data_IF_425946568703
#
_entry.id   IF_425946568703
#
_cell.length_a   1.000
_cell.length_b   1.000
_cell.length_c   1.000
_cell.angle_alpha   90.00
_cell.angle_beta   90.00
_cell.angle_gamma   90.00
#
_symmetry.space_group_name_H-M   'P 1'
#
loop_
_entity.id
_entity.type
_entity.pdbx_description
1 polymer ?
#
# COMPACT_ATOMS: atom_id res chain seq x y z
N UNK A 1 -42.00 19.16 7.41
CA UNK A 1 -41.59 19.55 8.94
C UNK A 1 -40.58 18.85 10.16
N UNK A 2 -39.79 19.09 9.93
CA UNK A 2 -38.36 18.57 11.04
C UNK A 2 -37.99 18.49 12.46
N UNK A 3 -37.40 17.87 12.88
CA UNK A 3 -36.95 17.96 14.42
C UNK A 3 -35.18 17.10 14.32
N UNK A 4 -34.31 17.96 13.89
CA UNK A 4 -33.05 18.34 14.67
C UNK A 4 -33.16 17.97 16.14
N UNK A 5 -31.73 17.57 16.39
CA UNK A 5 -30.27 17.91 16.04
C UNK A 5 -29.61 17.07 17.43
N UNK A 6 -28.44 17.39 16.71
CA UNK A 6 -27.22 17.08 17.64
C UNK A 6 -27.51 16.59 19.19
N UNK A 7 -25.83 16.08 19.24
CA UNK A 7 -24.98 16.27 20.64
C UNK A 7 -24.49 15.43 20.91
N UNK A 8 -22.91 14.94 20.59
CA UNK A 8 -21.74 15.15 21.51
C UNK A 8 -21.40 14.46 22.88
N UNK A 9 -20.46 13.62 23.28
CA UNK A 9 -19.84 13.61 24.05
C UNK A 9 -20.29 13.99 25.55
N UNK A 10 -19.72 12.91 25.98
CA UNK A 10 -18.94 12.92 27.44
C UNK A 10 -18.41 11.77 27.91
N UNK A 11 -17.11 11.47 28.19
CA UNK A 11 -16.36 10.79 29.57
C UNK A 11 -17.01 11.32 31.07
N UNK A 12 -17.00 10.29 31.95
CA UNK A 12 -16.16 10.68 32.91
C UNK A 12 -16.95 9.74 34.12
N UNK A 13 -16.22 8.98 34.23
CA UNK A 13 -14.80 8.49 35.75
C UNK A 13 -15.94 7.66 36.36
N UNK A 14 -14.77 6.25 36.73
CA UNK A 14 -15.00 5.35 37.79
C UNK A 14 -15.65 6.22 39.28
N UNK A 15 -16.28 5.06 39.79
CA UNK A 15 -16.97 5.47 41.45
C UNK A 15 -16.40 3.79 41.69
N UNK A 16 -15.41 4.08 43.08
CA UNK A 16 -15.50 2.70 43.58
C UNK A 16 -16.32 2.66 44.79
N UNK A 17 -17.01 1.78 44.93
CA UNK A 17 -18.01 1.56 46.21
C UNK A 17 -18.29 0.65 46.73
N UNK A 18 -17.45 -0.24 47.54
CA UNK A 18 -17.90 -1.64 48.05
C UNK A 18 -19.17 -1.73 48.37
N UNK A 19 -19.99 -2.68 48.67
CA UNK A 19 -21.02 -3.33 49.70
C UNK A 19 -20.40 -4.98 49.74
N UNK A 20 -20.56 -5.09 50.79
CA UNK A 20 -20.42 -6.24 51.89
C UNK A 20 -21.27 -8.10 51.41
N UNK A 21 -20.54 -8.39 52.12
CA UNK A 21 -20.74 -9.93 52.07
C UNK A 21 -22.36 -10.36 52.12
N UNK A 22 -22.81 -11.48 51.35
CA UNK A 22 -24.11 -12.17 51.73
C UNK A 22 -23.37 -13.58 51.44
N UNK A 23 -23.15 -14.13 52.10
CA UNK A 23 -23.20 -15.89 51.70
C UNK A 23 -24.21 -16.67 51.25
N UNK A 24 -23.44 -17.13 50.45
CA UNK A 24 -24.30 -18.13 49.78
C UNK A 24 -23.15 -19.00 49.65
N UNK A 25 -23.32 -20.46 50.68
CA UNK A 25 -22.37 -21.43 50.07
C UNK A 25 -22.83 -22.28 48.67
N UNK A 26 -21.97 -21.96 47.81
CA UNK A 26 -21.95 -22.78 46.34
C UNK A 26 -20.90 -23.72 46.24
N UNK A 27 -20.72 -24.42 46.18
CA UNK A 27 -19.58 -26.03 46.11
C UNK A 27 -18.42 -25.32 45.62
N UNK A 28 -16.86 -25.66 45.97
CA UNK A 28 -15.91 -25.22 45.12
C UNK A 28 -15.40 -26.33 44.43
N UNK A 29 -16.19 -26.20 43.08
CA UNK A 29 -15.32 -26.89 41.99
C UNK A 29 -13.63 -25.71 42.02
N UNK A 30 -12.99 -26.83 42.75
CA UNK A 30 -11.52 -25.82 42.27
C UNK A 30 -11.54 -25.74 40.91
N UNK A 31 -11.64 -25.29 40.27
CA UNK A 31 -11.19 -24.62 38.54
C UNK A 31 -9.42 -24.41 39.06
N UNK A 32 -8.56 -25.71 39.19
CA UNK A 32 -7.25 -25.17 39.09
C UNK A 32 -6.99 -23.55 38.29
N UNK A 33 -6.97 -22.57 38.59
CA UNK A 33 -6.40 -21.35 37.76
C UNK A 33 -4.96 -22.03 37.46
N UNK A 34 -3.96 -22.75 36.91
CA UNK A 34 -2.73 -22.87 36.46
C UNK A 34 -2.48 -21.06 36.79
N UNK A 35 -1.79 -20.96 37.64
CA UNK A 35 -1.17 -19.38 38.49
C UNK A 35 -0.29 -19.49 36.89
N UNK A 36 -0.70 -18.13 36.22
CA UNK A 36 0.54 -17.55 35.11
C UNK A 36 1.93 -17.56 35.78
N UNK A 37 2.60 -18.11 35.75
CA UNK A 37 4.21 -17.71 36.35
C UNK A 37 4.18 -16.40 35.69
N UNK A 38 4.60 -15.55 36.91
CA UNK A 38 5.11 -14.23 36.58
C UNK A 38 6.28 -14.13 36.04
N UNK A 39 6.54 -13.03 35.32
CA UNK A 39 7.25 -12.93 34.07
C UNK A 39 8.93 -12.39 35.16
N UNK A 40 9.87 -12.99 34.12
CA UNK A 40 11.33 -13.14 35.03
C UNK A 40 12.03 -12.00 34.14
N UNK A 41 12.28 -10.87 35.79
CA UNK A 41 12.91 -10.18 35.61
C UNK A 41 14.09 -9.97 35.30
N UNK A 42 14.97 -9.49 34.19
CA UNK A 42 16.34 -9.12 33.55
C UNK A 42 16.64 -8.23 33.50
N UNK A 43 18.34 -8.11 34.26
CA UNK A 43 18.81 -6.73 33.85
C UNK A 43 20.03 -6.80 33.07
N UNK A 44 20.48 -7.93 32.78
CA UNK A 44 21.86 -8.45 32.37
C UNK A 44 21.30 -9.37 31.17
N UNK A 45 22.31 -9.08 30.12
CA UNK A 45 22.44 -10.18 28.90
C UNK A 45 22.40 -11.73 28.89
N UNK A 46 21.96 -12.64 28.60
CA UNK A 46 21.62 -14.26 28.71
C UNK A 46 21.42 -14.67 27.59
N UNK A 47 20.99 -16.25 27.58
CA UNK A 47 20.29 -16.72 26.76
C UNK A 47 18.94 -17.09 27.81
N UNK A 48 18.12 -17.08 26.88
CA UNK A 48 16.67 -17.29 26.74
C UNK A 48 16.20 -18.45 26.40
N UNK A 49 15.43 -18.94 27.57
CA UNK A 49 14.69 -20.15 27.38
C UNK A 49 13.05 -20.02 27.39
N UNK A 50 12.22 -21.12 27.22
CA UNK A 50 10.78 -20.92 27.18
C UNK A 50 10.37 -20.07 28.77
N UNK A 51 9.84 -19.11 28.10
CA UNK A 51 9.10 -18.36 29.48
C UNK A 51 9.06 -16.69 29.02
N UNK A 52 8.30 -16.16 29.78
CA UNK A 52 8.10 -15.07 29.91
C UNK A 52 9.26 -14.19 30.50
N UNK A 53 9.86 -13.00 29.99
CA UNK A 53 10.84 -12.02 30.69
C UNK A 53 10.27 -10.16 30.61
N UNK A 54 10.46 -9.98 31.39
CA UNK A 54 10.59 -8.62 31.60
C UNK A 54 12.25 -7.33 31.68
N UNK A 55 12.68 -7.13 31.12
CA UNK A 55 14.11 -5.74 31.47
C UNK A 55 13.33 -5.13 32.65
N UNK A 56 14.09 -4.27 33.37
CA UNK A 56 13.75 -3.70 34.56
C UNK A 56 14.90 -2.21 34.77
N UNK A 57 15.85 -2.08 33.74
CA UNK A 57 16.58 -0.97 33.14
C UNK A 57 17.12 -1.37 31.40
N UNK A 58 17.84 -0.31 31.32
CA UNK A 58 18.61 0.06 29.99
C UNK A 58 19.81 -0.97 30.37
N UNK A 59 20.43 -1.32 28.94
CA UNK A 59 21.35 -2.00 29.18
C UNK A 59 22.40 -1.61 27.72
N UNK A 60 23.98 -1.67 28.54
CA UNK A 60 24.70 -1.00 27.19
C UNK A 60 25.81 -2.06 27.26
N UNK A 61 25.92 -2.64 26.36
CA UNK A 61 27.06 -3.90 26.09
C UNK A 61 27.96 -3.80 24.84
N UNK A 62 29.09 -4.53 24.83
CA UNK A 62 29.87 -4.77 23.79
C UNK A 62 29.75 -5.94 23.03
N UNK A 63 29.74 -6.16 22.02
CA UNK A 63 29.20 -7.25 21.41
C UNK A 63 27.50 -7.27 21.22
N UNK A 64 27.38 -8.86 21.01
CA UNK A 64 25.62 -9.34 20.87
C UNK A 64 25.26 -9.30 22.46
N UNK A 65 23.93 -9.13 22.92
CA UNK A 65 23.13 -9.82 24.13
C UNK A 65 22.40 -10.94 23.94
N UNK A 66 21.05 -10.51 23.84
CA UNK A 66 20.12 -11.72 24.01
C UNK A 66 20.50 -12.83 22.87
N UNK A 67 20.14 -13.82 23.48
CA UNK A 67 20.29 -15.80 22.93
C UNK A 67 18.86 -16.26 23.05
N UNK A 68 17.85 -16.37 22.09
CA UNK A 68 17.18 -17.02 22.44
C UNK A 68 17.54 -18.58 21.83
N UNK A 69 16.85 -19.45 22.65
CA UNK A 69 17.07 -20.65 22.40
C UNK A 69 16.48 -21.26 21.13
N UNK A 70 16.84 -22.45 20.41
CA UNK A 70 16.10 -23.29 19.44
C UNK A 70 14.73 -23.81 20.00
N UNK A 71 13.94 -24.11 19.55
CA UNK A 71 12.95 -24.94 19.90
C UNK A 71 12.26 -24.20 21.28
N UNK A 72 11.83 -23.08 21.24
CA UNK A 72 11.29 -22.23 22.83
C UNK A 72 10.12 -21.79 22.09
N UNK A 73 9.15 -20.98 23.66
CA UNK A 73 8.25 -20.13 22.98
C UNK A 73 8.46 -19.11 24.32
N UNK A 74 9.20 -17.91 23.79
CA UNK A 74 9.86 -16.85 24.60
C UNK A 74 9.07 -15.50 24.30
N UNK A 75 8.79 -15.04 25.24
CA UNK A 75 8.19 -13.60 25.50
C UNK A 75 9.18 -12.60 26.04
N UNK A 76 9.72 -11.49 25.46
CA UNK A 76 10.51 -10.93 26.09
C UNK A 76 9.86 -9.71 25.84
N UNK A 77 9.47 -8.88 27.07
CA UNK A 77 8.98 -7.32 27.56
C UNK A 77 9.97 -6.33 27.71
N UNK A 78 10.11 -5.33 26.43
CA UNK A 78 11.51 -4.24 27.25
C UNK A 78 10.99 -3.28 28.20
N UNK A 79 9.61 -3.61 28.65
CA UNK A 79 9.18 -2.34 29.58
C UNK A 79 9.50 -0.86 28.85
N UNK A 80 9.65 -0.18 27.93
CA UNK A 80 10.22 0.77 27.24
C UNK A 80 11.62 0.81 27.58
N UNK A 81 12.75 0.17 27.68
CA UNK A 81 13.73 0.08 27.92
C UNK A 81 14.91 0.08 26.90
N UNK A 82 16.08 0.20 26.75
CA UNK A 82 16.75 0.47 25.93
C UNK A 82 17.93 -0.57 25.89
N UNK A 83 18.15 -1.35 24.92
CA UNK A 83 19.89 -2.27 24.56
C UNK A 83 20.52 -1.61 23.87
N UNK A 84 21.55 -0.96 24.19
CA UNK A 84 22.70 -0.32 23.45
C UNK A 84 23.71 -1.45 23.05
N UNK A 85 24.34 -1.68 22.13
CA UNK A 85 25.18 -1.79 21.29
C UNK A 85 26.79 -1.16 20.88
N UNK A 86 27.92 -1.38 20.81
CA UNK A 86 28.97 -0.50 20.47
C UNK A 86 29.09 -0.35 18.78
N UNK A 87 28.18 -1.28 17.87
CA UNK A 87 28.25 -1.52 16.89
C UNK A 87 28.93 -2.39 16.19
N UNK A 88 28.73 -3.17 16.91
CA UNK A 88 29.20 -4.90 16.89
C UNK A 88 28.30 -5.78 17.47
N UNK A 89 28.29 -7.11 16.64
CA UNK A 89 27.47 -8.36 17.11
C UNK A 89 25.80 -8.30 17.10
N UNK A 90 24.88 -8.89 17.94
CA UNK A 90 23.67 -9.09 17.12
C UNK A 90 23.14 -8.77 18.77
N UNK A 91 21.81 -7.77 18.52
CA UNK A 91 21.45 -7.42 19.68
C UNK A 91 20.54 -8.26 20.82
N UNK A 92 19.57 -9.02 19.63
CA UNK A 92 18.93 -10.33 19.40
C UNK A 92 19.10 -11.37 18.81
N UNK A 93 19.71 -12.62 18.96
CA UNK A 93 19.44 -13.49 18.18
C UNK A 93 18.18 -14.25 18.80
N UNK A 94 17.67 -15.34 17.49
CA UNK A 94 16.51 -16.32 17.69
C UNK A 94 17.00 -17.51 17.27
N UNK A 95 16.89 -17.87 18.07
CA UNK A 95 17.06 -19.57 17.76
C UNK A 95 16.04 -19.96 16.51
N UNK A 96 16.89 -20.94 15.83
CA UNK A 96 15.78 -22.16 14.75
C UNK A 96 14.79 -22.46 15.32
N UNK A 97 13.70 -22.58 14.56
CA UNK A 97 11.93 -23.66 14.89
C UNK A 97 11.59 -23.03 16.32
N UNK A 98 11.82 -21.77 16.32
CA UNK A 98 11.20 -20.86 17.43
C UNK A 98 10.13 -20.08 17.43
N UNK A 99 9.23 -19.89 18.46
CA UNK A 99 8.18 -18.91 18.31
C UNK A 99 8.58 -17.61 19.80
N UNK A 100 8.91 -16.36 19.41
CA UNK A 100 9.35 -15.45 19.86
C UNK A 100 8.40 -14.07 20.03
N UNK A 101 7.98 -13.36 20.59
CA UNK A 101 7.49 -12.34 21.16
C UNK A 101 8.19 -11.11 22.25
N UNK A 102 8.73 -10.14 20.84
CA UNK A 102 9.21 -9.07 21.16
C UNK A 102 8.51 -8.11 21.18
N UNK A 103 9.10 -6.87 22.36
CA UNK A 103 7.96 -5.93 22.67
C UNK A 103 8.81 -4.97 23.73
N UNK A 104 7.90 -3.65 22.88
CA UNK A 104 7.87 -2.03 24.18
C UNK A 104 9.70 -2.22 24.20
N UNK A 105 10.05 -2.07 23.15
CA UNK A 105 11.68 -2.49 23.22
C UNK A 105 12.90 -1.48 22.39
N UNK A 106 13.10 -0.32 22.85
CA UNK A 106 14.21 0.06 21.98
C UNK A 106 15.91 -0.66 21.40
N UNK A 107 16.27 -1.57 20.48
CA UNK A 107 17.07 -1.71 19.93
C UNK A 107 18.06 -0.78 18.95
N UNK A 108 19.85 -0.59 19.45
CA UNK A 108 20.39 0.77 18.99
C UNK A 108 21.41 0.09 19.11
N UNK A 109 22.39 1.07 17.90
CA UNK A 109 23.65 0.45 17.60
C UNK A 109 24.36 -0.91 17.91
N UNK A 110 23.92 -1.69 16.78
CA UNK A 110 24.50 -3.00 16.84
C UNK A 110 25.02 -3.65 15.03
N UNK A 111 25.67 -4.67 14.71
CA UNK A 111 26.04 -4.72 13.62
C UNK A 111 24.62 -5.44 12.85
N UNK A 112 23.92 -6.37 13.21
CA UNK A 112 22.38 -6.67 13.48
C UNK A 112 21.63 -6.49 14.76
N UNK A 113 20.32 -5.83 14.45
CA UNK A 113 19.65 -4.86 15.70
C UNK A 113 19.25 -6.70 16.10
N UNK A 114 17.71 -7.24 15.24
CA UNK A 114 17.39 -8.61 15.66
C UNK A 114 17.69 -9.89 14.46
N UNK A 115 18.53 -10.71 14.45
CA UNK A 115 18.71 -11.95 13.85
C UNK A 115 18.14 -12.86 14.09
N UNK A 116 17.07 -13.45 13.00
CA UNK A 116 16.88 -14.86 13.28
C UNK A 116 17.77 -16.07 12.15
N UNK A 117 17.33 -17.41 13.04
CA UNK A 117 17.31 -18.62 11.70
C UNK A 117 16.19 -19.24 11.84
N UNK A 118 16.10 -19.71 10.36
CA UNK A 118 14.76 -20.72 10.64
C UNK A 118 15.29 -21.94 10.05
N UNK A 119 14.85 -23.46 10.18
CA UNK A 119 15.05 -24.44 9.50
C UNK A 119 14.09 -25.24 9.28
N UNK A 120 12.96 -24.96 9.57
CA UNK A 120 11.73 -25.10 8.94
C UNK A 120 10.79 -24.67 8.83
N UNK A 121 9.06 -24.72 8.22
CA UNK A 121 8.11 -23.79 8.13
C UNK A 121 7.20 -24.16 9.56
N UNK A 122 6.50 -23.16 9.80
CA UNK A 122 6.03 -22.97 10.81
C UNK A 122 6.33 -22.35 12.03
N UNK A 123 6.86 -21.36 12.15
CA UNK A 123 7.49 -19.91 13.27
C UNK A 123 7.57 -18.90 13.20
N UNK A 124 7.22 -17.95 14.36
CA UNK A 124 6.46 -16.86 14.12
C UNK A 124 7.13 -16.32 15.15
N UNK A 125 7.85 -15.08 14.52
CA UNK A 125 8.65 -13.77 14.86
C UNK A 125 7.58 -12.91 15.34
N UNK A 126 6.92 -12.51 16.22
CA UNK A 126 6.03 -11.30 16.60
C UNK A 126 6.78 -10.40 17.12
N UNK A 127 6.47 -8.92 16.61
CA UNK A 127 7.32 -7.98 17.15
C UNK A 127 6.77 -6.16 16.77
N UNK A 128 6.32 -6.05 18.15
CA UNK A 128 5.41 -4.76 18.70
C UNK A 128 6.00 -3.75 19.68
N UNK A 129 5.31 -2.55 19.02
CA UNK A 129 5.88 -1.64 19.52
C UNK A 129 7.54 -1.85 20.33
N UNK A 130 8.11 -1.43 19.25
CA UNK A 130 10.06 -1.95 19.06
C UNK A 130 10.13 -0.86 18.11
N UNK A 131 11.32 -0.30 18.71
CA UNK A 131 12.53 0.54 17.81
C UNK A 131 13.99 0.12 17.62
N UNK A 132 14.01 -0.21 16.23
CA UNK A 132 15.55 -1.20 16.12
C UNK A 132 16.07 0.27 15.27
N UNK A 133 17.19 0.69 15.71
CA UNK A 133 17.55 2.08 15.12
C UNK A 133 19.39 1.53 15.14
N UNK A 134 20.02 2.80 14.18
CA UNK A 134 21.24 3.10 14.17
C UNK A 134 21.69 1.73 14.23
N UNK A 135 21.77 0.76 13.43
CA UNK A 135 22.23 -0.93 13.46
C UNK A 135 22.64 -0.85 11.19
N UNK A 136 23.68 -1.58 11.38
CA UNK A 136 23.79 -1.86 10.01
C UNK A 136 22.87 -2.92 9.52
N UNK A 137 22.05 -3.99 9.91
CA UNK A 137 21.21 -4.19 10.02
C UNK A 137 20.15 -3.84 10.90
N UNK A 138 18.96 -3.57 10.49
CA UNK A 138 17.91 -3.93 11.48
C UNK A 138 17.26 -4.97 11.88
N UNK A 139 16.49 -5.54 11.16
CA UNK A 139 16.14 -7.24 11.38
C UNK A 139 16.59 -7.81 9.85
N UNK A 140 16.94 -8.72 10.36
CA UNK A 140 17.70 -10.13 9.63
C UNK A 140 17.05 -11.74 9.75
N UNK A 141 16.25 -11.79 9.12
CA UNK A 141 15.02 -12.60 8.51
C UNK A 141 15.98 -14.12 7.76
N UNK A 142 16.24 -15.14 8.65
CA UNK A 142 16.21 -16.46 7.29
C UNK A 142 15.54 -16.92 6.50
N UNK A 143 15.74 -17.94 5.50
CA UNK A 143 14.47 -18.58 4.38
C UNK A 143 13.31 -18.88 5.27
N UNK A 144 12.19 -18.74 4.53
CA UNK A 144 10.88 -19.35 4.75
C UNK A 144 10.22 -18.82 6.63
N UNK A 145 11.23 -17.94 6.94
CA UNK A 145 10.67 -17.34 8.14
C UNK A 145 9.57 -16.32 8.03
N UNK A 146 8.09 -16.07 8.84
CA UNK A 146 7.43 -15.58 9.36
C UNK A 146 8.03 -14.78 10.18
N UNK A 147 7.44 -13.10 9.97
CA UNK A 147 7.67 -11.74 10.64
C UNK A 147 7.00 -10.99 10.55
N UNK A 148 6.35 -11.00 12.09
CA UNK A 148 5.07 -9.72 12.21
C UNK A 148 5.60 -8.59 12.49
N UNK A 149 5.64 -7.67 12.47
CA UNK A 149 5.84 -6.06 12.74
C UNK A 149 4.96 -5.50 12.53
N UNK A 150 4.30 -4.72 14.22
CA UNK A 150 3.78 -3.68 14.32
C UNK A 150 3.85 -3.01 15.34
N UNK A 151 3.15 -1.48 14.87
CA UNK A 151 3.23 -0.36 16.07
C UNK A 151 4.48 0.01 16.13
N UNK A 152 5.40 -0.03 15.30
CA UNK A 152 7.28 -0.42 15.40
C UNK A 152 7.98 0.96 14.33
N UNK A 153 8.98 1.47 14.82
CA UNK A 153 10.13 2.15 14.57
C UNK A 153 11.09 1.37 13.47
N UNK A 154 11.70 1.32 12.68
CA UNK A 154 12.37 0.76 11.66
C UNK A 154 13.53 1.75 11.00
N UNK A 155 14.40 2.56 11.71
CA UNK A 155 14.84 3.62 11.22
C UNK A 155 16.67 3.90 11.47
N UNK A 156 17.00 4.66 10.77
CA UNK A 156 18.30 5.05 10.69
C UNK A 156 19.31 3.63 10.72
N UNK A 157 19.33 2.54 9.54
CA UNK A 157 20.07 1.48 9.81
C UNK A 157 20.15 1.13 8.36
N UNK A 158 21.57 0.58 8.00
CA UNK A 158 22.06 0.53 6.66
C UNK A 158 20.96 -0.02 5.65
N UNK A 159 20.28 -1.65 6.47
CA UNK A 159 19.60 -2.26 5.87
C UNK A 159 17.95 -2.04 7.12
N UNK A 160 16.76 -1.96 6.64
CA UNK A 160 15.94 -1.81 7.56
C UNK A 160 15.26 -3.30 8.24
N UNK A 161 15.03 -3.82 7.47
CA UNK A 161 14.35 -5.48 7.39
C UNK A 161 14.95 -6.16 6.18
N UNK A 162 15.46 -7.37 5.95
CA UNK A 162 16.27 -8.43 5.37
C UNK A 162 15.66 -9.85 5.68
N UNK A 163 15.02 -10.20 4.71
CA UNK A 163 14.45 -11.84 4.26
C UNK A 163 15.69 -13.02 3.30
N UNK A 164 15.33 -14.09 3.41
CA UNK A 164 15.94 -14.24 2.05
C UNK A 164 14.96 -14.99 1.27
N UNK A 165 15.17 -16.11 0.70
CA UNK A 165 14.14 -17.14 -0.10
C UNK A 165 12.98 -17.77 0.67
N UNK A 166 12.00 -17.25 -0.04
CA UNK A 166 10.39 -17.82 0.89
C UNK A 166 10.22 -16.64 2.14
N UNK A 167 10.53 -15.87 2.55
CA UNK A 167 10.02 -14.85 3.26
C UNK A 167 8.71 -14.67 3.60
N UNK A 168 7.97 -14.73 4.89
CA UNK A 168 7.01 -13.38 4.91
C UNK A 168 6.70 -12.55 5.91
N UNK A 169 7.31 -11.53 5.31
CA UNK A 169 7.19 -10.12 6.07
C UNK A 169 5.60 -9.81 6.51
N UNK A 170 4.97 -9.57 7.66
CA UNK A 170 3.84 -8.29 7.97
C UNK A 170 4.26 -7.57 8.71
N UNK A 171 4.00 -6.23 7.92
CA UNK A 171 4.13 -4.52 8.72
C UNK A 171 3.29 -3.89 8.06
N UNK A 172 2.26 -4.32 9.66
CA UNK A 172 1.38 -2.95 10.06
C UNK A 172 1.60 -2.29 10.99
N UNK A 173 0.59 -0.28 10.61
CA UNK A 173 1.22 0.21 11.21
C UNK A 173 2.78 0.71 11.85
N UNK A 174 3.73 0.65 10.85
CA UNK A 174 4.75 0.79 11.42
C UNK A 174 5.76 1.53 10.47
N UNK A 175 6.44 2.59 11.06
CA UNK A 175 7.52 3.81 10.09
C UNK A 175 9.21 3.10 9.72
N UNK A 176 8.76 2.60 8.81
CA UNK A 176 10.71 2.58 8.15
C UNK A 176 11.04 3.73 7.37
N UNK A 177 12.05 4.13 8.15
CA UNK A 177 12.43 5.67 7.83
C UNK A 177 13.86 5.97 7.57
N UNK A 178 14.73 6.61 6.66
CA UNK A 178 16.04 6.56 6.86
C UNK A 178 17.25 5.76 6.75
N UNK A 179 16.28 4.82 6.30
CA UNK A 179 17.27 3.25 5.65
C UNK A 179 18.42 3.19 4.84
N UNK A 180 19.65 3.81 5.19
CA UNK A 180 20.33 4.41 3.97
C UNK A 180 20.56 3.39 2.76
N UNK A 181 20.29 1.76 2.69
CA UNK A 181 20.29 1.61 1.73
C UNK A 181 19.05 1.20 1.04
N UNK A 182 18.24 0.55 2.09
CA UNK A 182 16.66 -0.26 1.98
C UNK A 182 15.86 -0.47 3.43
N UNK A 183 14.63 -0.11 2.56
CA UNK A 183 13.78 -0.14 3.86
C UNK A 183 13.59 -1.65 4.02
N UNK A 184 13.22 -2.72 3.42
CA UNK A 184 12.89 -4.12 2.93
C UNK A 184 13.31 -4.66 1.81
N UNK A 185 13.97 -5.59 1.79
CA UNK A 185 14.96 -6.20 1.14
C UNK A 185 14.17 -7.95 1.13
N UNK A 186 13.02 -8.18 0.74
CA UNK A 186 12.63 -9.64 1.19
C UNK A 186 13.28 -10.74 0.47
N UNK A 187 13.28 -10.33 -0.72
CA UNK A 187 14.04 -11.72 -1.79
C UNK A 187 13.25 -12.28 -2.50
N UNK A 188 14.05 -13.04 -3.63
CA UNK A 188 13.19 -13.95 -3.93
C UNK A 188 12.37 -14.62 -3.77
N UNK A 189 11.38 -15.06 -4.20
CA UNK A 189 9.70 -16.00 -3.69
C UNK A 189 9.02 -15.36 -2.22
N UNK A 190 9.56 -13.92 -2.06
CA UNK A 190 9.20 -13.44 -0.67
C UNK A 190 8.17 -13.38 -0.94
N UNK A 191 6.93 -12.90 0.14
CA UNK A 191 5.77 -11.88 0.69
C UNK A 191 5.98 -10.75 1.04
N UNK A 192 5.68 -9.94 1.02
CA UNK A 192 5.46 -8.74 2.00
C UNK A 192 3.91 -7.54 1.97
N UNK A 193 3.57 -8.04 3.12
CA UNK A 193 2.33 -7.23 3.67
C UNK A 193 2.73 -6.00 4.39
N UNK A 194 2.06 -4.67 3.85
CA UNK A 194 2.25 -3.45 4.32
C UNK A 194 0.65 -2.85 4.11
N UNK A 195 0.59 -2.94 5.61
CA UNK A 195 -1.14 -1.96 5.91
C UNK A 195 -1.13 -0.41 7.08
N UNK A 196 -0.93 0.28 6.71
CA UNK A 196 -1.42 1.58 7.50
C UNK A 196 -0.36 2.03 7.81
N UNK A 197 1.35 1.76 7.15
CA UNK A 197 2.50 2.44 7.49
C UNK A 197 3.40 3.15 6.30
N UNK A 198 4.16 3.20 6.85
CA UNK A 198 5.36 4.16 6.10
C UNK A 198 6.57 3.76 5.92
N UNK A 199 7.05 3.92 4.35
CA UNK A 199 8.62 3.63 3.95
C UNK A 199 8.69 4.97 3.23
N UNK A 200 9.65 5.49 3.96
CA UNK A 200 9.67 6.97 3.62
C UNK A 200 11.19 7.48 3.72
N UNK A 201 12.38 8.53 2.91
CA UNK A 201 13.21 8.93 3.51
C UNK A 201 14.13 7.40 3.35
N UNK A 202 14.11 6.42 2.19
CA UNK A 202 15.28 5.63 2.38
C UNK A 202 16.10 5.63 1.09
N UNK A 203 17.43 4.55 0.85
CA UNK A 203 17.68 4.57 -0.40
C UNK A 203 16.96 3.56 -1.13
N UNK A 204 16.12 2.55 -0.91
CA UNK A 204 14.93 2.39 -1.69
C UNK A 204 14.03 1.74 -0.53
N UNK A 205 12.40 1.72 -1.52
CA UNK A 205 11.69 1.25 -0.15
C UNK A 205 11.78 0.12 0.27
N UNK A 206 10.99 -0.98 -0.93
CA UNK A 206 10.38 -2.22 -0.80
C UNK A 206 10.88 -2.76 -1.98
N UNK A 207 11.75 -3.96 -1.52
CA UNK A 207 11.80 -5.07 -2.59
C UNK A 207 11.39 -6.34 -2.21
N UNK A 208 10.63 -7.16 -3.24
CA UNK A 208 9.66 -8.31 -2.69
C UNK A 208 9.58 -9.20 -4.12
N UNK A 209 9.56 -10.80 -3.80
CA UNK A 209 9.03 -11.41 -4.66
C UNK A 209 7.44 -10.97 -5.39
N UNK A 210 6.66 -10.97 -4.62
CA UNK A 210 5.07 -10.66 -4.29
C UNK A 210 4.98 -10.23 -3.22
N UNK A 211 3.12 -8.95 -2.86
CA UNK A 211 2.85 -8.86 -1.88
C UNK A 211 1.73 -8.15 -1.66
N UNK A 212 1.12 -7.96 -0.72
CA UNK A 212 -0.08 -6.91 -0.71
C UNK A 212 0.34 -5.56 0.08
N UNK A 213 -0.51 -4.31 -0.60
CA UNK A 213 0.09 -2.83 -0.08
C UNK A 213 -0.94 -2.15 -0.16
N UNK A 214 -1.48 -1.80 1.25
CA UNK A 214 -2.85 -1.19 1.49
C UNK A 214 -2.48 0.31 2.28
N UNK A 215 -3.15 1.06 1.67
CA UNK A 215 -3.37 2.45 2.86
C UNK A 215 -2.19 3.07 3.46
N UNK A 216 -0.90 2.87 2.48
CA UNK A 216 0.55 3.38 3.36
C UNK A 216 1.00 4.28 2.23
N UNK A 217 1.88 4.82 3.02
CA UNK A 217 3.02 6.28 2.37
C UNK A 217 4.11 5.51 1.91
N UNK A 218 4.60 5.63 0.29
CA UNK A 218 5.77 4.98 0.39
C UNK A 218 6.33 6.44 -0.67
N UNK A 219 7.48 7.08 0.09
CA UNK A 219 7.55 8.69 -0.55
C UNK A 219 8.83 8.58 -0.02
N UNK A 220 9.41 9.28 -0.68
CA UNK A 220 11.05 9.95 -0.80
C UNK A 220 12.37 9.49 -0.75
N UNK A 221 12.27 8.15 -1.06
CA UNK A 221 13.47 7.04 -1.27
C UNK A 221 13.58 7.06 -2.76
N UNK A 222 15.12 7.28 -2.52
CA UNK A 222 16.51 7.79 -3.55
C UNK A 222 16.33 6.80 -4.29
N UNK A 223 15.37 5.70 -4.20
CA UNK A 223 15.65 4.85 -5.49
C UNK A 223 13.86 4.30 -5.47
N UNK A 224 13.78 2.89 -5.81
CA UNK A 224 12.17 2.85 -5.88
C UNK A 224 11.20 2.87 -5.18
N UNK A 225 10.20 3.20 -4.84
CA UNK A 225 8.87 2.82 -3.74
C UNK A 225 8.72 1.24 -3.70
N UNK A 226 8.28 0.40 -4.89
CA UNK A 226 8.08 -0.94 -4.64
C UNK A 226 8.57 -1.24 -5.86
N UNK A 227 9.62 -2.86 -5.63
CA UNK A 227 10.22 -3.37 -6.58
C UNK A 227 9.45 -5.25 -6.39
N UNK A 228 9.47 -5.54 -7.06
CA UNK A 228 8.03 -7.05 -6.97
C UNK A 228 8.87 -7.70 -8.23
N UNK A 229 10.18 -8.91 -7.93
CA UNK A 229 10.68 -9.59 -8.48
C UNK A 229 10.87 -10.72 -9.29
N UNK A 230 9.11 -10.99 -9.20
CA UNK A 230 8.47 -12.18 -9.78
C UNK A 230 9.54 -13.41 -9.90
N UNK A 231 10.43 -13.77 -9.82
CA UNK A 231 11.05 -15.27 -8.94
C UNK A 231 10.76 -16.04 -8.80
N UNK A 232 10.10 -16.59 -8.70
CA UNK A 232 9.56 -18.24 -8.44
C UNK A 232 8.12 -18.35 -8.11
N UNK A 233 8.16 -19.68 -9.05
CA UNK A 233 7.09 -20.62 -9.36
C UNK A 233 6.38 -21.36 -8.03
N UNK A 234 5.87 -20.37 -7.33
CA UNK A 234 4.92 -20.73 -6.46
C UNK A 234 3.37 -20.46 -6.79
N UNK A 235 2.65 -21.22 -7.53
CA UNK A 235 1.60 -21.08 -7.60
C UNK A 235 0.63 -20.84 -6.79
N UNK A 236 1.01 -20.67 -5.30
CA UNK A 236 0.58 -20.70 -4.17
C UNK A 236 0.37 -19.40 -3.63
N UNK A 237 1.30 -18.54 -4.04
CA UNK A 237 1.77 -17.20 -3.63
C UNK A 237 0.70 -16.12 -3.47
N UNK A 238 -0.59 -16.36 -4.91
CA UNK A 238 -1.75 -15.06 -5.28
C UNK A 238 -1.02 -13.94 -6.19
N UNK A 239 -2.04 -13.00 -6.28
CA UNK A 239 -1.58 -12.18 -7.17
C UNK A 239 -1.24 -10.95 -6.11
N UNK A 240 -0.31 -10.29 -7.00
CA UNK A 240 -0.01 -9.22 -5.87
C UNK A 240 -1.33 -7.67 -5.99
N UNK A 241 -1.14 -7.26 -5.05
CA UNK A 241 -2.34 -6.29 -4.61
C UNK A 241 -1.56 -5.05 -4.03
N UNK A 242 -2.02 -3.57 -4.77
CA UNK A 242 -1.66 -2.60 -4.29
C UNK A 242 -2.68 -1.56 -4.15
N UNK A 243 -3.51 -1.11 -2.99
CA UNK A 243 -4.70 -0.43 -2.72
C UNK A 243 -4.53 0.72 -2.02
N UNK A 244 -5.22 1.71 -2.19
CA UNK A 244 -5.25 3.22 -1.75
C UNK A 244 -3.54 3.44 -0.85
N UNK A 245 -2.83 3.06 -1.46
CA UNK A 245 -1.28 4.07 -0.87
C UNK A 245 -0.84 5.27 -2.06
N UNK A 246 0.01 6.32 -1.29
CA UNK A 246 0.62 7.01 -1.59
C UNK A 246 1.76 6.61 -1.80
N UNK A 247 2.37 6.69 -3.25
CA UNK A 247 3.59 6.65 -3.78
C UNK A 247 4.45 7.47 -4.73
N UNK A 248 4.99 8.11 -3.85
CA UNK A 248 5.19 9.14 -4.18
C UNK A 248 6.80 9.91 -3.88
N UNK A 249 7.48 11.17 -4.70
CA UNK A 249 8.47 11.64 -4.81
C UNK A 249 10.00 10.83 -4.76
N UNK A 250 9.38 8.69 -5.21
CA UNK A 250 10.80 8.28 -5.26
C UNK A 250 11.52 8.74 -6.28
N UNK A 251 12.72 8.89 -6.13
CA UNK A 251 13.59 9.56 -7.21
C UNK A 251 13.94 8.45 -8.39
N UNK A 252 13.33 7.32 -8.25
CA UNK A 252 13.29 6.04 -9.32
C UNK A 252 11.74 6.20 -9.22
N UNK A 253 11.73 4.78 -9.82
CA UNK A 253 10.04 4.00 -10.20
C UNK A 253 9.33 4.02 -8.90
N UNK A 254 8.05 4.50 -9.02
CA UNK A 254 7.10 4.04 -7.90
C UNK A 254 6.63 3.23 -7.55
N UNK A 255 6.28 2.20 -8.94
CA UNK A 255 6.04 0.71 -8.41
C UNK A 255 6.91 0.08 -10.29
N UNK A 256 7.79 -1.28 -9.87
CA UNK A 256 8.39 -1.95 -11.01
C UNK A 256 8.28 -3.05 -10.68
N UNK A 257 7.12 -3.79 -11.67
CA UNK A 257 6.73 -5.25 -11.72
C UNK A 257 8.47 -5.65 -12.87
N UNK A 258 8.79 -6.49 -12.11
CA UNK A 258 9.79 -7.29 -12.74
C UNK A 258 9.41 -8.71 -12.48
N UNK A 259 9.01 -9.53 -14.04
CA UNK A 259 8.53 -10.98 -14.28
C UNK A 259 7.43 -11.13 -12.88
N UNK A 260 6.59 -10.15 -12.25
CA UNK A 260 5.74 -10.05 -11.74
C UNK A 260 4.36 -10.09 -12.29
N UNK A 261 2.98 -9.69 -11.24
CA UNK A 261 1.63 -9.58 -12.08
C UNK A 261 1.30 -8.57 -10.95
N UNK A 262 0.16 -7.97 -11.34
CA UNK A 262 -0.77 -7.71 -9.88
C UNK A 262 -1.92 -6.69 -10.45
N UNK A 263 -2.54 -5.91 -9.03
CA UNK A 263 -3.57 -5.35 -9.23
C UNK A 263 -3.49 -4.00 -8.70
N UNK A 264 -3.44 -2.92 -8.85
CA UNK A 264 -2.94 -1.86 -8.71
C UNK A 264 -4.20 -0.21 -8.77
N UNK A 265 -5.10 -0.52 -7.38
CA UNK A 265 -6.24 0.68 -7.70
C UNK A 265 -6.20 2.18 -6.68
N UNK A 266 -6.93 2.58 -6.45
CA UNK A 266 -7.22 3.89 -5.33
C UNK A 266 -5.57 4.11 -5.27
N UNK A 267 -5.09 4.19 -6.02
CA UNK A 267 -3.46 4.97 -5.28
C UNK A 267 -3.20 6.29 -6.25
N UNK A 268 -2.59 6.88 -5.22
CA UNK A 268 -2.23 8.21 -5.72
C UNK A 268 -0.07 7.81 -6.14
N UNK A 269 0.30 8.05 -6.98
CA UNK A 269 1.52 7.75 -7.90
C UNK A 269 1.95 8.95 -8.41
N UNK A 270 2.66 9.66 -8.03
CA UNK A 270 2.97 11.01 -8.06
C UNK A 270 4.28 11.27 -8.01
N UNK A 271 5.06 12.44 -9.36
CA UNK A 271 6.11 12.96 -9.04
C UNK A 271 7.37 12.00 -8.52
N UNK A 272 7.06 10.86 -9.51
CA UNK A 272 8.10 9.88 -9.44
C UNK A 272 8.97 10.06 -10.43
N UNK A 273 10.45 8.87 -11.00
CA UNK A 273 10.41 8.87 -12.12
C UNK A 273 9.85 8.48 -12.98
N UNK A 274 9.32 7.30 -12.87
CA UNK A 274 8.26 6.88 -13.79
C UNK A 274 7.27 6.26 -12.65
N UNK A 275 5.95 6.42 -13.19
CA UNK A 275 4.81 6.11 -12.42
C UNK A 275 5.13 4.62 -12.09
N UNK A 276 4.78 3.75 -12.93
CA UNK A 276 5.01 2.26 -13.09
C UNK A 276 5.74 1.65 -14.39
N UNK A 277 6.94 0.77 -13.87
CA UNK A 277 7.61 0.15 -15.24
C UNK A 277 6.49 -1.55 -14.88
N UNK A 278 6.81 -1.86 -15.92
CA UNK A 278 6.04 -3.32 -16.11
C UNK A 278 7.67 -4.10 -17.27
N UNK A 279 8.41 -4.97 -16.68
CA UNK A 279 9.57 -5.43 -17.50
C UNK A 279 9.19 -7.03 -17.41
N UNK A 280 9.73 -7.72 -18.56
CA UNK A 280 9.72 -9.09 -18.81
C UNK A 280 10.58 -9.72 -19.17
N UNK A 281 10.80 -11.27 -18.84
CA UNK A 281 12.29 -12.26 -18.90
C UNK A 281 11.91 -12.93 -20.24
N UNK A 282 12.69 -12.71 -21.05
CA UNK A 282 12.65 -13.61 -22.31
C UNK A 282 12.78 -15.35 -22.04
N UNK A 283 13.16 -16.10 -20.52
CA UNK A 283 13.50 -17.22 -20.13
C UNK A 283 11.75 -17.63 -19.56
N UNK A 284 10.65 -16.79 -18.80
CA UNK A 284 9.82 -16.99 -18.07
C UNK A 284 8.44 -16.66 -18.72
N UNK A 285 8.69 -16.13 -19.96
CA UNK A 285 6.93 -15.08 -20.09
C UNK A 285 6.01 -16.59 -20.68
N UNK A 286 5.89 -17.24 -19.48
CA UNK A 286 4.85 -18.73 -19.60
C UNK A 286 3.29 -18.20 -18.99
N UNK A 287 3.09 -17.31 -18.32
CA UNK A 287 1.63 -17.24 -18.33
C UNK A 287 1.68 -15.62 -18.54
N UNK A 288 0.55 -15.13 -18.73
CA UNK A 288 0.97 -13.77 -19.27
C UNK A 288 0.63 -12.82 -17.90
N UNK A 289 1.27 -12.12 -17.49
CA UNK A 289 0.51 -11.56 -16.13
C UNK A 289 -0.19 -10.40 -16.44
N UNK A 290 -1.51 -10.63 -15.88
CA UNK A 290 -2.44 -9.33 -15.91
C UNK A 290 -2.10 -8.07 -15.16
N UNK A 291 -1.63 -7.18 -15.74
CA UNK A 291 -1.63 -5.83 -15.09
C UNK A 291 -3.39 -5.19 -14.76
N UNK A 292 -3.62 -5.17 -14.05
CA UNK A 292 -4.58 -4.15 -13.99
C UNK A 292 -4.31 -3.13 -13.49
N UNK A 293 -4.69 -1.40 -14.04
CA UNK A 293 -4.43 -0.52 -12.92
C UNK A 293 -5.40 0.56 -13.20
N UNK A 294 -6.77 0.67 -12.26
CA UNK A 294 -8.07 1.07 -11.58
C UNK A 294 -7.97 2.08 -11.15
N UNK A 295 -8.51 3.07 -11.18
CA UNK A 295 -9.15 4.38 -10.52
C UNK A 295 -8.27 5.13 -9.43
N UNK A 296 -6.93 5.18 -10.23
CA UNK A 296 -5.72 5.36 -9.53
C UNK A 296 -5.19 6.92 -10.22
N UNK A 297 -4.85 7.72 -9.19
CA UNK A 297 -4.12 9.22 -9.75
C UNK A 297 -2.68 9.24 -9.81
N UNK A 298 -2.66 8.98 -11.66
CA UNK A 298 -1.36 8.86 -11.94
C UNK A 298 -0.84 10.20 -12.23
N UNK A 299 0.04 10.73 -11.99
CA UNK A 299 0.35 12.40 -12.30
C UNK A 299 1.83 12.63 -12.23
N UNK A 300 2.56 13.48 -12.65
CA UNK A 300 3.68 14.14 -12.41
C UNK A 300 4.96 13.80 -12.38
N UNK A 301 4.91 12.06 -12.98
CA UNK A 301 6.32 11.41 -12.98
C UNK A 301 6.72 12.04 -14.30
N UNK A 302 8.03 11.73 -14.40
CA UNK A 302 9.19 12.62 -15.20
C UNK A 302 9.09 11.93 -16.65
N UNK A 303 8.95 10.72 -16.55
CA UNK A 303 9.59 10.14 -17.70
C UNK A 303 8.00 9.35 -18.35
N UNK A 304 7.24 8.51 -17.80
CA UNK A 304 5.87 7.85 -17.60
C UNK A 304 5.18 7.63 -16.46
N UNK A 305 3.64 7.58 -16.84
CA UNK A 305 2.93 7.13 -15.67
C UNK A 305 3.09 6.16 -15.54
N UNK A 306 2.87 5.09 -16.84
CA UNK A 306 2.74 3.90 -17.01
C UNK A 306 3.84 3.52 -18.45
N UNK A 307 4.73 2.22 -18.28
CA UNK A 307 5.39 2.27 -18.95
C UNK A 307 5.60 0.05 -18.91
N UNK A 308 4.95 -0.09 -20.05
CA UNK A 308 5.16 -1.27 -20.68
C UNK A 308 6.45 -1.80 -21.46
N UNK A 309 7.53 -2.55 -20.92
CA UNK A 309 8.69 -2.69 -22.00
C UNK A 309 8.74 -3.87 -22.87
N UNK A 310 7.20 -4.31 -23.18
CA UNK A 310 7.12 -5.61 -24.73
C UNK A 310 8.30 -5.46 -25.30
N UNK A 311 9.13 -4.48 -25.57
CA UNK A 311 10.06 -4.74 -26.98
C UNK A 311 11.24 -5.58 -27.34
N UNK A 312 11.19 -6.66 -25.85
CA UNK A 312 11.98 -7.68 -25.72
C UNK A 312 11.19 -9.13 -26.19
N UNK A 313 10.10 -9.11 -26.07
CA UNK A 313 9.09 -10.16 -26.04
C UNK A 313 8.96 -10.43 -27.68
N UNK A 314 8.43 -11.59 -28.57
CA UNK A 314 8.13 -11.76 -29.55
C UNK A 314 6.38 -10.93 -29.24
N UNK A 315 5.96 -10.60 -31.12
CA UNK A 315 4.68 -9.84 -31.02
C UNK A 315 3.99 -10.38 -30.87
N UNK A 316 3.61 -11.88 -30.98
CA UNK A 316 1.97 -12.93 -30.71
C UNK A 316 2.34 -12.80 -29.32
N UNK A 317 2.76 -12.39 -28.09
CA UNK A 317 2.90 -12.56 -27.00
C UNK A 317 1.85 -11.20 -26.09
N UNK A 318 0.76 -11.10 -25.97
CA UNK A 318 -0.32 -10.83 -25.48
C UNK A 318 0.58 -10.26 -24.10
N UNK A 319 0.84 -9.27 -24.05
CA UNK A 319 1.43 -8.54 -22.38
C UNK A 319 0.46 -7.13 -21.92
N UNK A 320 -0.31 -7.04 -22.97
CA UNK A 320 -1.28 -5.70 -22.96
C UNK A 320 -2.01 -5.58 -21.14
N UNK A 321 -1.37 -4.29 -20.83
CA UNK A 321 -1.81 -3.81 -19.55
C UNK A 321 -3.23 -3.24 -19.68
N UNK A 322 -3.93 -3.07 -18.67
CA UNK A 322 -5.42 -2.52 -18.85
C UNK A 322 -5.54 -1.54 -17.62
N UNK A 323 -5.29 -0.19 -18.19
CA UNK A 323 -5.47 0.31 -17.47
C UNK A 323 -6.65 1.75 -17.35
N UNK A 324 -7.85 1.22 -16.98
CA UNK A 324 -9.14 1.96 -17.05
C UNK A 324 -9.50 3.05 -15.56
N UNK A 325 -9.76 3.76 -16.20
CA UNK A 325 -10.35 4.60 -15.34
C UNK A 325 -9.75 5.77 -14.35
N UNK A 326 -8.28 5.41 -14.89
CA UNK A 326 -6.77 6.26 -13.91
C UNK A 326 -6.99 8.00 -14.76
N UNK A 327 -7.12 8.53 -13.60
CA UNK A 327 -6.52 10.23 -13.71
C UNK A 327 -4.89 10.37 -14.27
N UNK A 328 -4.91 11.07 -14.83
CA UNK A 328 -3.15 11.33 -15.61
C UNK A 328 -2.68 12.59 -15.34
N UNK A 329 -3.27 13.06 -14.63
CA UNK A 329 -2.67 14.90 -14.23
C UNK A 329 -3.50 15.54 -15.27
N UNK A 330 -4.00 15.42 -16.01
CA UNK A 330 -4.67 16.33 -16.70
C UNK A 330 -6.21 15.62 -17.69
N UNK A 331 -7.21 16.17 -17.44
CA UNK A 331 -8.35 15.88 -18.24
C UNK A 331 -8.40 14.95 -19.19
N UNK A 332 -7.64 15.61 -20.28
CA UNK A 332 -7.09 15.17 -21.49
C UNK A 332 -6.71 13.84 -21.66
N UNK A 333 -6.55 13.67 -20.50
CA UNK A 333 -5.77 11.84 -20.50
C UNK A 333 -4.74 11.96 -21.02
N UNK A 334 -3.61 10.30 -21.32
CA UNK A 334 -2.35 10.43 -21.19
C UNK A 334 -2.13 10.97 -22.77
N UNK A 335 -0.65 11.13 -22.40
CA UNK A 335 0.61 11.31 -23.75
C UNK A 335 0.82 9.95 -24.65
N UNK A 336 -0.56 9.45 -25.70
CA UNK A 336 -0.27 8.25 -26.30
C UNK A 336 -0.26 9.16 -27.52
N UNK A 337 0.05 8.30 -28.83
CA UNK A 337 -0.52 8.56 -29.84
C UNK A 337 -2.22 7.75 -30.43
N UNK A 338 -2.73 7.14 -29.70
CA UNK A 338 -3.88 6.56 -29.48
C UNK A 338 -5.24 7.46 -28.97
N UNK A 339 -4.64 8.58 -27.92
CA UNK A 339 -5.72 9.06 -27.49
C UNK A 339 -6.38 9.93 -28.53
N UNK A 340 -7.78 10.09 -28.31
CA UNK A 340 -8.38 10.43 -29.37
C UNK A 340 -8.76 12.43 -29.27
N UNK A 341 -7.67 12.80 -28.41
CA UNK A 341 -7.78 14.63 -27.55
C UNK A 341 -6.57 14.70 -28.49
N UNK A 342 -6.79 15.83 -29.09
CA UNK A 342 -5.73 16.95 -29.58
C UNK A 342 -4.64 17.00 -28.63
N UNK A 343 -3.70 17.05 -28.69
CA UNK A 343 -2.30 17.57 -27.64
C UNK A 343 -2.46 17.06 -26.22
N UNK A 344 -2.60 15.66 -25.73
CA UNK A 344 -3.14 15.77 -24.24
C UNK A 344 -1.73 15.91 -23.62
N UNK A 345 -1.96 16.26 -22.17
CA UNK A 345 -1.12 17.02 -21.23
C UNK A 345 -0.75 16.33 -20.19
N UNK A 346 -1.73 14.82 -19.85
CA UNK A 346 -1.42 14.05 -18.70
C UNK A 346 -0.50 13.64 -19.43
N UNK A 347 0.24 12.56 -18.18
CA UNK A 347 1.73 11.73 -17.97
C UNK A 347 1.33 10.79 -19.62
N UNK A 348 2.88 10.53 -20.13
CA UNK A 348 2.97 9.67 -20.43
C UNK A 348 2.71 8.17 -20.86
N UNK A 349 2.13 7.59 -21.42
CA UNK A 349 2.09 6.24 -21.21
C UNK A 349 3.08 5.36 -22.66
N UNK A 350 3.48 4.14 -22.56
CA UNK A 350 4.06 3.20 -23.53
C UNK A 350 2.96 2.41 -24.43
N UNK A 351 3.17 2.25 -25.70
CA UNK A 351 2.42 1.23 -26.21
C UNK A 351 2.24 0.10 -25.41
N UNK A 352 1.16 -0.72 -25.43
CA UNK A 352 0.80 -2.00 -25.05
C UNK A 352 -0.12 -1.88 -23.35
N UNK A 353 -0.85 -0.54 -23.51
CA UNK A 353 -1.12 0.13 -22.51
C UNK A 353 -2.84 0.29 -22.78
N UNK A 354 -3.89 0.12 -21.92
CA UNK A 354 -5.40 0.37 -22.70
C UNK A 354 -5.87 1.40 -21.79
N UNK A 355 -5.69 2.39 -22.25
CA UNK A 355 -6.34 3.41 -21.19
C UNK A 355 -7.38 3.97 -21.28
N UNK A 356 -8.35 4.05 -22.14
CA UNK A 356 -10.14 4.17 -22.39
C UNK A 356 -10.62 3.18 -21.58
N UNK A 357 -11.38 3.60 -20.92
CA UNK A 357 -11.59 5.18 -20.47
C UNK A 357 -10.77 5.68 -19.67
N UNK A 358 -10.35 6.39 -19.44
CA UNK A 358 -9.36 7.46 -18.44
C UNK A 358 -10.78 8.17 -17.20
N UNK A 359 -10.23 8.63 -16.09
CA UNK A 359 -11.00 9.99 -15.79
C UNK A 359 -10.48 10.90 -16.06
N UNK A 360 -11.79 11.76 -16.24
CA UNK A 360 -11.13 13.40 -16.80
C UNK A 360 -11.30 13.96 -15.33
N UNK A 361 -10.92 13.78 -13.83
CA UNK A 361 -11.29 14.65 -12.57
C UNK A 361 -10.07 13.64 -11.69
N UNK A 362 -9.62 14.50 -11.03
CA UNK A 362 -8.70 13.77 -10.43
C UNK A 362 -9.67 12.57 -9.12
N UNK A 363 -8.90 11.36 -8.73
CA UNK A 363 -9.94 9.91 -8.18
C UNK A 363 -9.77 10.47 -6.41
N UNK A 364 -10.50 10.81 -5.75
CA UNK A 364 -11.06 11.34 -4.82
C UNK A 364 -11.78 10.32 -4.10
N UNK A 365 -11.84 9.47 -3.05
CA UNK A 365 -12.70 8.85 -2.15
C UNK A 365 -13.62 7.89 -3.02
N UNK A 366 -12.25 7.43 -3.81
CA UNK A 366 -12.95 6.32 -4.77
C UNK A 366 -14.30 6.32 -5.80
N UNK A 367 -14.07 8.25 -6.14
CA UNK A 367 -15.04 8.48 -7.12
C UNK A 367 -14.45 9.13 -8.58
N UNK A 368 -14.68 8.60 -9.65
CA UNK A 368 -13.92 9.14 -10.73
C UNK A 368 -14.97 9.60 -11.92
N UNK A 369 -14.69 10.11 -12.61
CA UNK A 369 -15.03 10.24 -14.16
C UNK A 369 -15.38 9.89 -15.20
N UNK A 370 -15.45 8.64 -15.43
CA UNK A 370 -14.75 7.65 -16.52
C UNK A 370 -15.26 7.74 -17.88
N UNK A 371 -15.37 9.34 -18.48
CA UNK A 371 -16.02 9.07 -19.41
C UNK A 371 -14.26 9.43 -20.69
N UNK A 372 -13.51 9.94 -20.07
CA UNK A 372 -12.18 10.38 -20.86
C UNK A 372 -12.06 9.05 -22.02
N UNK A 373 -12.03 9.96 -23.58
CA UNK A 373 -11.90 8.96 -24.81
C UNK A 373 -13.67 8.36 -25.03
N UNK A 374 -14.29 7.88 -24.43
CA UNK A 374 -15.42 7.80 -24.95
C UNK A 374 -16.24 8.49 -25.59
N UNK A 375 -16.80 7.97 -26.78
CA UNK A 375 -17.64 9.18 -27.57
C UNK A 375 -18.78 8.88 -27.35
N UNK A 376 -20.51 9.89 -27.52
CA UNK A 376 -21.24 9.39 -26.92
C UNK A 376 -22.36 9.76 -28.72
N UNK A 377 -23.28 8.46 -29.01
CA UNK A 377 -23.45 8.01 -29.97
C UNK A 377 -22.88 8.34 -30.87
N UNK A 378 -23.07 8.61 -32.19
CA UNK A 378 -21.75 8.63 -33.37
C UNK A 378 -21.17 9.56 -33.62
N UNK A 379 -20.92 10.62 -32.61
CA UNK A 379 -19.93 11.44 -32.70
C UNK A 379 -18.24 10.95 -32.26
N UNK A 380 -17.37 12.06 -33.11
CA UNK A 380 -15.91 11.12 -33.41
C UNK A 380 -15.47 11.66 -32.04
N UNK A 381 -15.45 12.69 -31.56
CA UNK A 381 -15.08 13.47 -30.04
C UNK A 381 -15.59 12.97 -28.87
N UNK A 382 -14.97 12.62 -27.77
CA UNK A 382 -15.14 11.96 -26.62
C UNK A 382 -15.83 13.89 -25.82
N UNK A 383 -16.97 13.89 -25.11
CA UNK A 383 -17.51 14.69 -24.28
C UNK A 383 -16.59 16.03 -23.30
N UNK A 384 -16.47 17.29 -23.75
CA UNK A 384 -15.68 18.14 -22.62
C UNK A 384 -16.70 19.08 -21.63
N UNK A 385 -15.51 19.46 -21.11
CA UNK A 385 -16.29 20.69 -19.64
C UNK A 385 -15.42 21.99 -20.33
N UNK A 386 -16.03 22.67 -21.14
CA UNK A 386 -15.58 24.08 -21.21
C UNK A 386 -15.03 25.08 -20.42
N UNK A 387 -16.20 24.94 -19.46
CA UNK A 387 -16.17 25.70 -18.54
C UNK A 387 -16.00 25.84 -16.45
N UNK A 388 -15.35 24.43 -16.85
CA UNK A 388 -14.60 23.67 -15.67
C UNK A 388 -15.39 23.32 -14.70
N UNK A 389 -16.71 23.28 -14.79
CA UNK A 389 -17.94 23.27 -13.37
C UNK A 389 -18.10 21.43 -13.20
N UNK A 390 -17.27 20.92 -13.54
CA UNK A 390 -17.46 19.16 -13.76
C UNK A 390 -18.49 18.74 -14.59
N UNK A 391 -19.25 19.67 -15.03
CA UNK A 391 -20.39 19.24 -15.96
C UNK A 391 -19.82 19.36 -17.37
N UNK A 392 -20.18 18.01 -17.92
CA UNK A 392 -19.97 17.89 -19.78
C UNK A 392 -20.94 18.54 -20.98
N UNK A 393 -20.82 19.60 -20.76
CA UNK A 393 -21.94 20.24 -21.56
C UNK A 393 -21.52 20.59 -23.06
N UNK A 394 -20.50 20.17 -23.66
CA UNK A 394 -20.19 19.53 -24.93
C UNK A 394 -20.31 18.29 -24.93
N UNK A 395 -21.35 18.03 -25.29
CA UNK A 395 -21.54 16.46 -25.53
C UNK A 395 -21.30 15.88 -26.77
N UNK A 396 -20.83 16.92 -28.12
CA UNK A 396 -20.56 16.25 -29.28
C UNK A 396 -19.11 16.05 -29.49
N UNK A 397 -18.31 16.80 -28.32
CA UNK A 397 -16.64 17.12 -28.36
C UNK A 397 -16.27 17.86 -29.59
N UNK A 398 -16.66 19.08 -29.85
CA UNK A 398 -16.07 19.59 -31.33
C UNK A 398 -16.05 21.24 -30.27
N UNK A 399 -15.93 21.27 -28.94
CA UNK A 399 -15.23 22.63 -28.43
C UNK A 399 -15.92 23.70 -28.30
N UNK A 400 -17.53 23.66 -28.33
CA UNK A 400 -18.05 24.45 -28.66
C UNK A 400 -19.63 23.91 -27.60
N UNK A 401 -20.17 25.07 -26.48
CA UNK A 401 -21.36 24.16 -25.55
C UNK A 401 -22.15 24.85 -26.01
N UNK A 402 -22.81 24.85 -27.57
CA UNK A 402 -24.24 24.84 -28.22
C UNK A 402 -25.71 24.50 -27.94
N UNK A 403 -26.58 24.48 -28.97
CA UNK A 403 -27.89 24.15 -29.22
C UNK A 403 -27.99 22.51 -30.02
N UNK A 404 -26.68 22.40 -30.46
CA UNK A 404 -26.36 21.12 -31.03
C UNK A 404 -26.04 19.80 -29.91
N UNK A 405 -25.51 20.29 -28.91
CA UNK A 405 -25.28 19.89 -27.28
C UNK A 405 -26.64 19.54 -27.11
N UNK A 406 -27.76 20.33 -26.61
CA UNK A 406 -28.66 20.01 -26.18
C UNK A 406 -29.61 18.70 -27.15
N UNK A 407 -29.09 18.91 -28.21
CA UNK A 407 -29.75 18.03 -29.23
C UNK A 407 -29.48 16.56 -28.87
N UNK A 408 -27.86 16.59 -28.90
CA UNK A 408 -27.04 15.70 -28.82
C UNK A 408 -27.53 14.76 -27.90
N UNK A 409 -27.37 15.89 -26.45
CA UNK A 409 -27.82 15.03 -24.82
C UNK A 409 -29.39 14.31 -25.04
N UNK A 410 -30.39 14.63 -25.39
CA UNK A 410 -31.55 14.86 -25.79
C UNK A 410 -31.27 13.21 -26.90
N UNK A 411 -30.84 13.23 -27.42
CA UNK A 411 -30.81 12.06 -28.75
C UNK A 411 -30.23 10.83 -27.95
N UNK A 412 -29.23 11.20 -27.11
CA UNK A 412 -28.48 9.72 -27.02
C UNK A 412 -28.46 9.81 -24.98
N UNK A 413 -29.57 10.24 -24.16
CA UNK A 413 -29.41 9.82 -23.07
C UNK A 413 -29.27 8.55 -22.83
N UNK A 414 -30.03 7.65 -23.76
CA UNK A 414 -29.35 6.16 -23.16
C UNK A 414 -28.32 5.65 -23.52
N UNK A 415 -27.08 6.23 -24.11
CA UNK A 415 -25.91 6.06 -24.46
C UNK A 415 -25.31 5.30 -22.59
N UNK A 416 -24.23 4.44 -23.28
CA UNK A 416 -24.02 3.77 -21.94
C UNK A 416 -22.64 4.73 -20.89
N UNK A 417 -22.43 5.78 -22.07
CA UNK A 417 -21.51 6.44 -21.56
C UNK A 417 -22.20 7.49 -20.49
N UNK A 418 -23.34 8.39 -20.57
CA UNK A 418 -24.10 9.17 -19.99
C UNK A 418 -24.52 8.22 -18.87
N UNK A 419 -25.44 7.05 -19.24
CA UNK A 419 -25.73 6.02 -17.87
C UNK A 419 -24.37 5.60 -16.82
N UNK A 420 -23.88 5.12 -17.33
CA UNK A 420 -22.43 5.02 -15.98
C UNK A 420 -21.87 6.30 -15.81
N UNK A 421 -22.19 7.59 -16.33
CA UNK A 421 -21.20 8.38 -15.45
C UNK A 421 -22.49 9.84 -15.33
N UNK A 422 -23.40 9.28 -14.25
CA UNK A 422 -24.82 10.44 -14.28
C UNK A 422 -24.32 11.94 -13.87
N UNK A 423 -23.50 11.94 -12.87
CA UNK A 423 -22.65 12.84 -12.34
C UNK A 423 -22.67 14.00 -13.16
N UNK A 424 -21.93 13.48 -13.91
CA UNK A 424 -20.73 14.41 -15.35
C UNK A 424 -22.10 14.75 -16.52
N UNK A 425 -23.29 14.57 -16.22
CA UNK A 425 -24.77 14.85 -17.34
C UNK A 425 -25.92 15.80 -16.92
N UNK A 426 -25.38 15.27 -15.40
CA UNK A 426 -26.66 15.93 -14.28
C UNK A 426 -26.97 17.40 -13.77
N UNK A 427 -26.99 18.15 -14.79
CA UNK A 427 -27.24 19.57 -14.40
C UNK A 427 -27.89 19.89 -13.54
N UNK A 428 -29.38 19.69 -13.39
CA UNK A 428 -29.84 19.74 -12.22
C UNK A 428 -29.65 19.20 -10.91
N UNK A 429 -28.81 18.36 -10.44
CA UNK A 429 -28.55 17.89 -9.12
C UNK A 429 -29.34 17.17 -8.43
N UNK A 430 -30.21 16.30 -9.74
CA UNK A 430 -31.46 15.63 -9.15
C UNK A 430 -31.33 14.63 -8.51
N UNK A 431 -29.85 13.80 -9.17
CA UNK A 431 -29.51 12.25 -8.68
C UNK A 431 -29.81 11.55 -10.23
N UNK A 432 -30.56 12.46 -11.40
CA UNK A 432 -30.61 11.58 -12.42
C UNK A 432 -30.61 12.17 -13.96
N UNK A 433 -30.31 11.67 -14.90
CA UNK A 433 -30.11 11.91 -16.25
C UNK A 433 -31.50 12.23 -16.93
N UNK A 434 -32.33 13.06 -17.27
CA UNK A 434 -33.38 13.32 -18.15
C UNK A 434 -33.95 14.15 -18.99
N UNK A 435 -34.87 14.57 -18.78
CA UNK A 435 -35.58 15.37 -20.04
C UNK A 435 -35.44 17.08 -19.18
N UNK A 436 -35.33 16.77 -17.89
CA UNK A 436 -35.18 18.31 -17.23
C UNK A 436 -33.85 18.90 -17.18
N UNK A 437 -32.60 17.75 -17.24
CA UNK A 437 -31.61 17.87 -17.64
C UNK A 437 -31.08 18.69 -18.78
N UNK A 438 -32.10 18.01 -19.85
CA UNK A 438 -31.76 18.58 -21.44
C UNK A 438 -32.67 20.02 -21.40
N UNK A 439 -33.59 20.32 -20.38
CA UNK A 439 -33.79 21.45 -20.27
C UNK A 439 -33.09 22.74 -19.63
N UNK A 440 -32.24 22.14 -18.96
CA UNK A 440 -31.27 22.89 -17.75
C UNK A 440 -30.01 23.27 -18.57
N UNK A 441 -29.50 22.36 -19.21
CA UNK A 441 -28.53 22.49 -20.81
C UNK A 441 -29.20 23.86 -21.79
N UNK A 442 -30.27 23.68 -21.99
CA UNK A 442 -30.71 24.92 -22.99
C UNK A 442 -30.61 25.69 -22.40
N UNK A 443 -31.07 26.33 -21.28
CA UNK A 443 -30.81 27.57 -20.44
C UNK A 443 -30.12 28.21 -20.64
N UNK A 444 -29.01 26.81 -20.35
CA UNK A 444 -27.47 27.60 -20.19
C UNK A 444 -26.95 27.88 -21.03
N UNK A 445 -26.80 26.97 -22.35
CA UNK A 445 -26.07 27.65 -23.37
C UNK A 445 -26.97 28.97 -24.34
N UNK A 446 -28.34 29.10 -24.00
CA UNK A 446 -28.88 29.84 -24.31
C UNK A 446 -28.96 31.60 -23.94
N UNK A 447 -28.13 31.20 -22.70
CA UNK A 447 -27.67 32.13 -21.85
C UNK A 447 -26.17 32.83 -21.57
N UNK A 448 -25.70 32.24 -22.86
CA UNK A 448 -24.16 32.61 -22.85
C UNK A 448 -23.76 33.76 -23.86
#
# INVERSE_FOLDING_TARGET
>A
MPRSGDGISRRKTLRRGGIVFGTSIIGLSSSSSTAVAEPTEIDECTTLSDGEYVLTEDISITGGCFSIDSYSDVTLDGDGYTISGDGTGIGIYVGSDTDARIRNLTLENFETGISTRNLDIDFEISLENISVVNNNRGIDGDRKQEISIKSSIISDNSTGISGSEGCNISINQSDLNRNDNIAVAGGTASWVELEDSSVRDNGSGISSGEGTFVDSIISDNDGYGIELIGLVASADLGDTTIVGNTIQNNAGTGINFLYSNGTVRENVIANNNNGVIISYDQVYAFNSPNHEFIDNTIEDNDEFGIQNTKNDLPSDVDTTAVATCNYWGDPTGPQHEDNPVEDPRGDKVSDDVEFVPWSVTDVVDNEATCIGGKTIGDFQDPPTDPDGDGLYEDINGDGESDIVDVQALFSNMDDDTIRNDPDAFDFNDDGSVDVIDVQKLFNEVSTN
#
